data_IF_541378140087
#
_entry.id   IF_541378140087
#
_cell.length_a   1.000
_cell.length_b   1.000
_cell.length_c   1.000
_cell.angle_alpha   90.00
_cell.angle_beta   90.00
_cell.angle_gamma   90.00
#
_symmetry.space_group_name_H-M   'P 1'
#
loop_
_entity.id
_entity.type
_entity.pdbx_description
1 polymer ?
#
# COMPACT_ATOMS: atom_id res chain seq x y z
N UNK A 1 6.72 -3.00 5.99
CA UNK A 1 5.86 -2.55 4.46
C UNK A 1 4.77 -2.52 5.04
N UNK A 2 3.74 -2.58 6.08
CA UNK A 2 2.54 -2.56 7.03
C UNK A 2 2.55 -1.52 7.53
N UNK A 3 3.83 -1.12 8.56
CA UNK A 3 3.44 0.38 9.12
C UNK A 3 3.54 1.48 8.41
N UNK A 4 4.36 1.30 6.96
CA UNK A 4 3.69 2.01 6.00
C UNK A 4 2.77 2.17 5.26
N UNK A 5 1.68 1.79 5.71
CA UNK A 5 1.01 1.73 5.50
C UNK A 5 -0.17 2.55 6.33
N UNK A 6 -0.08 2.01 7.57
CA UNK A 6 -0.55 2.39 8.70
C UNK A 6 -0.02 3.79 9.42
N UNK A 7 1.25 4.03 8.96
CA UNK A 7 1.51 5.76 9.01
C UNK A 7 0.68 6.54 8.19
N UNK A 8 0.48 6.26 6.43
CA UNK A 8 -0.09 6.74 5.78
C UNK A 8 -1.26 7.08 6.26
N UNK A 9 -1.72 6.11 6.70
CA UNK A 9 -3.96 5.60 7.55
C UNK A 9 -4.02 6.81 8.09
N UNK A 10 -2.89 7.02 9.32
CA UNK A 10 -2.91 7.63 10.64
C UNK A 10 -2.75 9.27 10.44
N UNK A 11 -1.77 9.49 8.76
CA UNK A 11 -1.76 11.02 8.61
C UNK A 11 -2.78 11.81 8.02
N UNK A 12 -3.77 10.74 7.11
CA UNK A 12 -4.75 11.01 6.32
C UNK A 12 -6.17 11.24 7.29
N UNK A 13 -5.95 10.30 8.66
CA UNK A 13 -7.33 10.79 9.58
C UNK A 13 -6.84 11.60 10.01
N UNK A 14 -5.78 12.82 10.27
CA UNK A 14 -5.08 13.71 10.56
C UNK A 14 -5.79 15.11 9.82
N UNK A 15 -5.57 14.58 8.64
CA UNK A 15 -5.79 15.15 7.50
C UNK A 15 -7.44 15.69 6.89
N UNK A 16 -7.76 14.29 7.69
CA UNK A 16 -9.47 14.37 7.51
C UNK A 16 -10.17 14.83 8.33
N UNK A 17 -9.35 14.74 9.72
CA UNK A 17 -9.88 15.97 10.89
C UNK A 17 -9.80 17.60 10.55
N UNK A 18 -8.64 18.39 9.62
CA UNK A 18 -8.37 19.35 9.33
C UNK A 18 -9.66 19.58 8.69
N UNK A 19 -9.97 18.58 7.21
CA UNK A 19 -10.82 18.95 6.51
C UNK A 19 -12.63 19.55 6.87
N UNK A 20 -12.78 18.47 7.79
CA UNK A 20 -14.14 18.00 8.79
C UNK A 20 -14.43 19.58 9.12
N UNK A 21 -12.73 20.01 9.31
CA UNK A 21 -12.97 21.27 10.47
C UNK A 21 -13.36 22.61 9.86
N UNK A 22 -13.09 22.65 8.29
CA UNK A 22 -12.97 23.91 7.76
C UNK A 22 -14.14 24.45 7.84
N UNK A 23 -15.68 23.87 7.27
CA UNK A 23 -16.87 24.13 7.25
C UNK A 23 -17.65 24.96 8.42
N UNK A 24 -17.50 24.14 9.68
CA UNK A 24 -17.83 24.68 10.63
C UNK A 24 -17.09 26.29 11.74
N UNK A 25 -15.65 25.77 11.26
CA UNK A 25 -14.52 27.31 11.70
C UNK A 25 -15.16 28.27 10.44
N UNK A 26 -15.06 27.48 9.26
CA UNK A 26 -15.50 29.19 8.54
C UNK A 26 -17.35 29.82 8.49
N UNK A 27 -18.16 28.90 9.18
CA UNK A 27 -19.36 29.47 9.50
C UNK A 27 -19.23 30.63 10.74
N UNK A 28 -18.33 29.98 11.94
CA UNK A 28 -17.91 30.57 12.95
C UNK A 28 -17.50 31.91 12.98
N UNK A 29 -16.56 31.93 11.93
CA UNK A 29 -16.17 32.73 11.67
C UNK A 29 -16.84 34.07 10.62
N UNK A 30 -17.96 33.51 9.80
CA UNK A 30 -18.58 34.09 9.06
C UNK A 30 -19.55 35.06 9.44
N UNK A 31 -19.95 34.30 11.60
CA UNK A 31 -21.03 34.73 11.80
C UNK A 31 -21.05 35.68 13.00
N UNK A 32 -19.17 35.90 13.49
CA UNK A 32 -18.41 36.69 14.00
C UNK A 32 -18.89 38.47 14.13
N UNK A 33 -19.10 38.43 15.40
CA UNK A 33 -19.72 40.08 15.15
C UNK A 33 -18.81 41.08 15.17
N UNK A 34 -17.29 40.79 15.42
CA UNK A 34 -16.88 41.97 14.93
C UNK A 34 -16.42 41.39 13.35
N UNK A 35 -16.23 42.51 12.43
CA UNK A 35 -15.69 42.69 11.42
C UNK A 35 -14.52 42.72 10.67
N UNK A 36 -13.81 42.86 11.38
CA UNK A 36 -12.41 42.68 11.14
C UNK A 36 -12.14 40.67 11.11
N UNK A 37 -12.71 40.30 12.20
CA UNK A 37 -12.91 38.42 12.01
C UNK A 37 -13.46 38.21 11.12
N UNK A 38 -14.48 38.82 10.62
CA UNK A 38 -15.34 38.34 9.20
C UNK A 38 -14.41 38.26 8.04
N UNK A 39 -13.27 39.75 7.72
CA UNK A 39 -12.42 39.19 6.76
C UNK A 39 -11.59 38.26 6.86
N UNK A 40 -11.19 37.39 7.87
CA UNK A 40 -9.90 35.96 8.00
C UNK A 40 -10.71 35.18 7.16
N UNK A 41 -12.49 34.91 6.76
CA UNK A 41 -12.29 33.31 6.15
C UNK A 41 -11.52 33.25 5.08
N UNK A 42 -11.56 34.82 4.14
CA UNK A 42 -10.77 34.36 2.77
C UNK A 42 -9.36 34.05 3.06
N UNK A 43 -8.74 34.30 3.89
CA UNK A 43 -7.21 34.42 4.10
C UNK A 43 -7.26 32.84 4.84
N UNK A 44 -8.12 32.28 5.52
CA UNK A 44 -7.95 31.15 6.22
C UNK A 44 -8.65 29.78 5.09
N UNK A 45 -9.38 29.88 4.28
CA UNK A 45 -9.85 28.94 3.49
C UNK A 45 -8.33 28.55 2.11
N UNK A 46 -7.63 29.98 2.24
CA UNK A 46 -6.26 30.12 1.57
C UNK A 46 -5.41 29.16 2.16
N UNK A 47 -5.46 29.23 3.60
CA UNK A 47 -4.41 28.32 4.29
C UNK A 47 -4.77 27.06 4.26
N UNK A 48 -6.02 26.83 4.77
CA UNK A 48 -6.30 25.24 4.90
C UNK A 48 -6.35 25.04 3.78
N UNK A 49 -6.58 24.83 2.41
CA UNK A 49 -6.04 24.61 0.80
C UNK A 49 -5.02 24.20 1.51
N UNK A 50 -4.09 25.47 0.98
CA UNK A 50 -2.51 24.91 0.83
C UNK A 50 -1.71 23.86 1.75
N UNK A 51 -2.32 23.91 3.10
CA UNK A 51 -2.07 23.25 4.23
C UNK A 51 -2.37 21.62 3.29
N UNK A 52 -3.69 21.46 3.31
CA UNK A 52 -4.15 20.13 2.92
C UNK A 52 -3.44 19.56 1.54
N UNK A 53 -3.05 20.40 0.22
CA UNK A 53 -2.72 20.21 -0.90
C UNK A 53 -1.20 19.91 -0.51
N UNK A 54 -0.35 20.14 0.42
CA UNK A 54 1.15 20.01 0.96
C UNK A 54 1.22 19.14 1.65
N UNK A 55 0.08 18.74 2.37
CA UNK A 55 0.07 17.49 3.44
C UNK A 55 -0.53 16.32 2.75
N UNK A 56 -1.28 16.30 1.95
CA UNK A 56 -1.60 15.61 0.97
C UNK A 56 -0.30 14.61 0.25
N UNK A 57 -0.10 15.37 -0.64
CA UNK A 57 1.05 14.93 -1.27
C UNK A 57 2.29 14.64 -0.52
N UNK A 58 2.74 15.54 0.31
CA UNK A 58 3.73 15.34 1.31
C UNK A 58 3.80 13.40 1.67
N UNK A 59 2.70 13.13 2.12
CA UNK A 59 1.89 11.95 3.24
C UNK A 59 2.29 11.13 1.73
N UNK A 60 1.48 11.17 0.80
CA UNK A 60 1.48 10.26 -0.41
C UNK A 60 2.97 10.08 -0.87
N UNK A 61 3.56 10.68 -0.78
CA UNK A 61 4.96 10.79 -1.37
C UNK A 61 6.06 9.72 -0.26
N UNK A 62 5.81 10.22 0.76
CA UNK A 62 6.62 9.69 1.71
C UNK A 62 5.88 8.31 1.72
N UNK A 63 4.91 7.88 1.84
CA UNK A 63 4.08 6.56 1.41
C UNK A 63 5.17 5.64 0.59
N UNK A 64 4.77 6.03 -0.60
CA UNK A 64 5.13 5.80 -2.39
C UNK A 64 7.07 5.12 -1.57
N UNK A 65 7.65 6.41 -1.20
CA UNK A 65 8.68 6.06 -1.09
C UNK A 65 9.44 4.96 0.27
N UNK A 66 8.96 5.02 1.21
CA UNK A 66 9.13 4.13 2.39
C UNK A 66 8.45 2.51 1.73
N UNK A 67 7.67 2.33 1.26
CA UNK A 67 6.66 1.19 0.27
C UNK A 67 8.10 0.58 -0.49
N UNK A 68 8.42 1.58 -1.25
CA UNK A 68 9.38 0.77 -1.77
C UNK A 68 10.74 0.48 -1.32
N UNK A 69 10.84 1.07 -0.44
CA UNK A 69 12.55 1.16 0.38
C UNK A 69 12.29 -0.35 1.31
N UNK A 70 10.88 -0.41 1.83
CA UNK A 70 10.79 -1.43 2.69
C UNK A 70 10.74 -2.89 1.96
N UNK A 71 9.80 -2.72 0.86
CA UNK A 71 10.15 -3.82 -0.55
C UNK A 71 11.33 -4.28 -0.57
N UNK A 72 12.14 -3.12 -1.08
CA UNK A 72 13.88 -3.90 -1.69
C UNK A 72 14.29 -4.11 -0.19
N UNK A 73 14.38 -3.96 1.11
CA UNK A 73 15.20 -4.18 1.89
C UNK A 73 14.94 -5.89 1.92
N UNK A 74 13.06 -6.31 2.13
CA UNK A 74 12.85 -7.55 2.68
C UNK A 74 13.59 -8.50 1.25
N UNK A 75 13.57 -7.61 0.38
CA UNK A 75 13.96 -8.74 -0.95
C UNK A 75 15.65 -8.92 -0.63
N UNK A 76 16.59 -8.27 -0.10
CA UNK A 76 17.60 -8.16 -0.04
C UNK A 76 18.34 -8.88 1.04
N UNK A 77 17.22 -9.19 1.82
CA UNK A 77 17.63 -9.75 3.49
C UNK A 77 18.00 -11.39 3.34
N UNK A 78 17.20 -11.86 1.58
CA UNK A 78 17.14 -13.76 1.17
C UNK A 78 17.94 -13.55 -0.13
N UNK A 79 18.20 -12.66 -0.45
CA UNK A 79 19.42 -13.12 -1.83
C UNK A 79 20.35 -12.18 -1.70
N UNK A 80 21.58 -12.89 -2.23
CA UNK A 80 22.77 -11.84 -2.99
C UNK A 80 22.66 -10.88 -3.48
N UNK A 81 23.33 -9.74 -3.02
CA UNK A 81 23.56 -8.72 -3.77
C UNK A 81 22.91 -8.99 -5.16
N UNK A 82 23.98 -9.15 -6.16
CA UNK A 82 24.16 -9.64 -7.93
C UNK A 82 22.85 -10.13 -8.11
N UNK A 83 21.54 -11.25 -6.66
CA UNK A 83 20.36 -11.69 -7.66
C UNK A 83 19.37 -10.89 -7.38
N UNK A 84 19.63 -9.60 -6.73
CA UNK A 84 18.42 -8.81 -6.96
C UNK A 84 17.93 -8.29 -8.19
N UNK A 85 16.69 -7.05 -8.65
CA UNK A 85 15.92 -7.24 -9.87
C UNK A 85 17.49 -6.39 -10.47
N UNK A 86 17.88 -6.43 -11.42
CA UNK A 86 19.03 -5.93 -12.08
C UNK A 86 18.52 -4.19 -12.42
N UNK A 87 17.19 -3.93 -12.68
CA UNK A 87 16.70 -2.51 -12.13
C UNK A 87 17.52 -1.80 -11.15
N UNK A 88 16.94 -2.32 -9.92
CA UNK A 88 17.45 -1.95 -8.27
C UNK A 88 18.68 -1.99 -8.40
N UNK A 89 19.97 -3.52 -8.92
CA UNK A 89 21.18 -3.43 -8.80
C UNK A 89 21.63 -1.73 -9.52
N UNK A 90 21.24 -1.66 -10.32
CA UNK A 90 21.88 -0.51 -11.68
C UNK A 90 21.10 0.85 -11.14
N UNK A 91 20.11 0.71 -10.17
CA UNK A 91 19.50 2.34 -9.87
C UNK A 91 20.17 2.70 -8.32
N UNK A 92 20.15 1.56 -7.41
CA UNK A 92 21.24 1.21 -5.91
C UNK A 92 22.95 1.87 -6.58
N UNK A 93 23.65 1.37 -7.27
CA UNK A 93 25.11 1.83 -7.93
C UNK A 93 24.95 3.16 -8.07
N UNK A 94 24.46 3.28 -9.35
CA UNK A 94 24.45 4.74 -10.06
C UNK A 94 23.90 5.92 -9.12
N UNK A 95 22.55 5.63 -8.13
CA UNK A 95 22.30 6.80 -7.41
C UNK A 95 23.15 6.77 -6.00
N UNK A 96 23.51 5.70 -5.58
CA UNK A 96 24.59 6.08 -4.51
C UNK A 96 25.94 6.98 -5.12
N UNK A 97 26.25 6.86 -6.75
CA UNK A 97 27.43 7.38 -6.63
C UNK A 97 26.96 8.77 -7.22
N UNK A 98 26.17 9.22 -7.64
CA UNK A 98 25.36 10.57 -7.85
C UNK A 98 25.60 11.05 -6.17
N UNK A 99 25.05 10.41 -5.76
CA UNK A 99 24.54 11.03 -3.88
C UNK A 99 25.87 11.42 -3.06
N UNK A 100 27.10 10.67 -3.07
CA UNK A 100 28.27 10.96 -2.83
C UNK A 100 29.11 12.30 -4.07
N UNK A 101 28.47 12.24 -5.05
CA UNK A 101 29.22 13.38 -6.09
C UNK A 101 28.76 14.64 -5.31
N UNK A 102 27.75 14.54 -5.00
CA UNK A 102 26.98 15.59 -4.97
C UNK A 102 27.29 16.42 -3.83
N UNK A 103 28.06 15.74 -2.49
CA UNK A 103 28.70 16.00 -1.43
C UNK A 103 27.99 16.93 -0.59
N UNK A 104 26.58 16.11 -0.53
CA UNK A 104 25.40 16.96 0.52
C UNK A 104 25.20 15.94 1.64
N UNK A 105 25.57 15.27 1.83
CA UNK A 105 25.57 14.30 2.94
C UNK A 105 25.22 15.15 4.22
N UNK A 106 24.85 14.65 5.08
CA UNK A 106 24.54 15.71 6.64
C UNK A 106 23.89 16.45 6.13
N UNK A 107 23.54 16.91 5.12
CA UNK A 107 22.77 18.04 4.91
C UNK A 107 20.91 17.86 4.34
N UNK A 108 19.93 18.69 4.69
CA UNK A 108 18.90 18.41 4.58
C UNK A 108 18.21 17.15 4.13
N UNK A 109 17.81 16.30 2.95
CA UNK A 109 16.99 15.23 2.33
C UNK A 109 18.29 13.87 2.85
N UNK A 110 19.26 14.38 3.24
CA UNK A 110 20.14 13.75 3.86
C UNK A 110 21.30 13.07 5.35
N UNK A 111 20.30 14.50 5.78
CA UNK A 111 21.05 14.77 7.34
C UNK A 111 21.17 14.14 8.21
N UNK A 112 20.52 12.29 8.37
CA UNK A 112 21.05 11.20 8.89
C UNK A 112 22.30 10.76 8.24
N UNK A 113 22.89 10.69 7.18
CA UNK A 113 23.52 9.93 6.33
C UNK A 113 25.00 10.61 6.66
N UNK A 114 26.22 9.83 6.89
CA UNK A 114 27.37 10.05 6.88
C UNK A 114 27.57 9.19 5.44
N UNK A 115 28.94 9.72 4.68
CA UNK A 115 29.81 9.03 3.34
C UNK A 115 30.36 7.64 3.98
N UNK A 116 31.02 7.54 5.04
CA UNK A 116 31.34 6.64 5.75
C UNK A 116 30.66 5.61 5.69
N UNK A 117 29.26 5.45 6.36
CA UNK A 117 28.06 4.25 6.26
C UNK A 117 27.58 4.13 4.47
N UNK A 118 27.47 4.74 3.52
CA UNK A 118 27.12 5.27 2.45
C UNK A 118 27.89 4.24 1.46
N UNK A 119 29.37 4.42 1.84
CA UNK A 119 30.46 3.82 0.90
C UNK A 119 30.77 2.35 1.60
N UNK A 120 30.46 1.93 2.90
CA UNK A 120 30.48 0.45 3.50
C UNK A 120 29.50 -0.21 2.83
N UNK A 121 27.68 0.68 2.97
CA UNK A 121 26.83 -0.07 2.38
C UNK A 121 27.08 -0.57 0.65
N UNK A 122 27.67 -0.18 0.04
CA UNK A 122 27.83 0.05 -1.12
C UNK A 122 29.23 -1.09 -1.16
N UNK A 123 30.13 -1.46 -0.33
CA UNK A 123 31.60 -1.93 -0.75
C UNK A 123 30.77 -3.66 -0.57
N UNK A 124 30.06 -3.66 0.74
CA UNK A 124 29.31 -4.53 1.07
C UNK A 124 28.63 -5.62 0.35
N UNK A 125 26.94 -4.76 -0.46
CA UNK A 125 26.81 -5.30 -1.32
C UNK A 125 27.66 -5.38 -2.60
N UNK A 126 28.90 -5.28 -3.28
CA UNK A 126 29.48 -5.63 -4.63
C UNK A 126 30.19 -6.54 -3.98
N UNK A 127 30.73 -6.24 -2.80
CA UNK A 127 31.62 -7.76 -2.49
C UNK A 127 31.01 -9.03 -1.95
N UNK A 128 29.90 -8.90 -2.59
CA UNK A 128 28.97 -10.33 -1.83
C UNK A 128 28.83 -10.27 -0.48
N UNK A 129 28.81 -9.52 0.56
CA UNK A 129 28.87 -9.56 1.82
C UNK A 129 27.06 -10.16 1.99
N UNK A 130 27.10 -11.00 3.36
CA UNK A 130 25.87 -11.08 3.41
C UNK A 130 25.71 -11.26 5.07
N UNK A 131 24.66 -10.47 5.79
CA UNK A 131 23.76 -9.84 5.06
C UNK A 131 24.99 -8.84 5.02
N UNK A 132 24.07 -7.77 3.97
CA UNK A 132 24.52 -6.27 3.42
C UNK A 132 23.49 -5.56 3.49
N UNK A 133 23.17 -4.05 3.30
CA UNK A 133 22.57 -3.10 3.64
C UNK A 133 22.49 -2.20 2.23
N UNK A 134 21.23 -2.09 2.04
CA UNK A 134 21.45 -1.02 0.22
C UNK A 134 21.19 0.23 1.53
N UNK A 135 21.68 1.35 0.27
CA UNK A 135 21.22 2.58 0.95
C UNK A 135 19.87 3.08 0.28
N UNK A 136 19.01 3.12 0.88
CA UNK A 136 17.60 3.13 1.13
C UNK A 136 17.22 4.85 -0.13
N UNK A 137 18.19 5.66 0.34
CA UNK A 137 18.20 6.81 -0.49
C UNK A 137 18.43 6.67 -1.81
N UNK A 138 19.23 6.34 -2.13
CA UNK A 138 19.53 5.47 -3.90
C UNK A 138 18.52 4.35 -4.19
N UNK A 139 17.73 4.22 -3.28
CA UNK A 139 16.62 3.01 -3.98
C UNK A 139 15.27 3.74 -3.92
N UNK A 140 14.96 4.43 -3.53
CA UNK A 140 14.18 5.66 -4.06
C UNK A 140 14.17 7.08 -4.17
N UNK A 141 15.52 7.14 -5.02
CA UNK A 141 15.84 8.33 -5.59
C UNK A 141 14.88 8.62 -6.80
N UNK A 142 14.38 9.75 -6.74
CA UNK A 142 13.70 10.63 -8.42
C UNK A 142 14.19 11.98 -8.22
N UNK A 143 14.43 12.66 -9.23
CA UNK A 143 14.61 13.81 -9.19
C UNK A 143 12.97 14.57 -10.13
N UNK A 144 12.04 14.21 -10.01
CA UNK A 144 10.57 14.26 -10.62
C UNK A 144 9.82 14.28 -9.46
N UNK A 145 9.11 14.59 -9.61
CA UNK A 145 7.36 14.55 -8.59
C UNK A 145 6.65 13.19 -9.14
N UNK A 146 6.00 13.05 -8.04
CA UNK A 146 5.11 11.21 -8.28
C UNK A 146 4.26 11.56 -9.50
N UNK A 147 4.20 11.68 -10.79
CA UNK A 147 3.23 11.42 -11.85
C UNK A 147 3.50 10.17 -12.00
N UNK A 148 1.96 9.54 -12.55
CA UNK A 148 2.17 8.12 -12.94
C UNK A 148 3.33 7.34 -13.36
N UNK A 149 4.64 7.81 -14.28
CA UNK A 149 5.21 7.10 -14.75
C UNK A 149 6.50 6.94 -13.79
N UNK A 150 6.44 8.36 -13.15
CA UNK A 150 7.70 8.13 -11.92
C UNK A 150 6.99 7.18 -10.82
N UNK A 151 5.85 6.50 -10.33
CA UNK A 151 5.72 5.85 -9.88
C UNK A 151 5.94 4.36 -10.16
N UNK A 152 5.28 4.25 -11.46
CA UNK A 152 5.82 3.26 -12.33
C UNK A 152 7.12 2.59 -12.25
N UNK A 153 7.96 3.63 -12.45
CA UNK A 153 9.30 3.84 -12.88
C UNK A 153 9.78 3.16 -11.23
N UNK A 154 9.73 3.58 -10.64
CA UNK A 154 10.24 3.56 -8.76
C UNK A 154 9.65 1.89 -8.24
N UNK A 155 8.22 1.40 -8.53
CA UNK A 155 8.39 -0.26 -8.28
C UNK A 155 8.38 -0.57 -9.56
N UNK A 156 8.74 -0.56 -10.62
CA UNK A 156 9.97 -1.48 -11.52
C UNK A 156 11.24 -1.68 -11.32
N UNK A 157 11.95 -0.41 -10.95
CA UNK A 157 12.89 -0.92 -10.12
C UNK A 157 13.23 -2.04 -9.15
N UNK A 158 12.53 -2.28 -8.27
CA UNK A 158 12.40 -3.35 -7.57
C UNK A 158 11.53 -4.68 -7.95
N UNK A 159 11.33 -4.58 -8.94
CA UNK A 159 10.55 -5.80 -9.66
C UNK A 159 9.28 -5.77 -10.10
N UNK A 160 8.33 -4.60 -9.82
CA UNK A 160 6.92 -4.42 -9.70
C UNK A 160 6.70 -3.78 -10.73
N UNK A 161 6.22 -4.24 -12.40
CA UNK A 161 5.74 -3.48 -13.06
C UNK A 161 4.85 -3.23 -13.24
N UNK A 162 4.53 -2.15 -13.96
CA UNK A 162 3.16 -1.30 -14.52
C UNK A 162 2.02 -1.19 -13.36
N UNK A 163 2.36 -0.45 -12.01
CA UNK A 163 1.49 0.08 -11.14
C UNK A 163 0.62 0.53 -11.14
N UNK A 164 0.23 1.47 -11.67
CA UNK A 164 -0.65 2.28 -12.42
C UNK A 164 -1.66 1.47 -12.93
N UNK A 165 -1.43 0.75 -14.11
CA UNK A 165 -2.23 -0.11 -15.12
C UNK A 165 -2.82 -1.27 -14.12
N UNK A 166 -1.88 -2.01 -13.11
CA UNK A 166 -2.07 -3.66 -12.13
C UNK A 166 -4.03 -3.06 -11.18
N UNK A 167 -3.28 -1.30 -10.89
CA UNK A 167 -4.28 -0.98 -9.48
C UNK A 167 -5.98 -0.46 -10.00
N UNK A 168 -5.56 -0.77 -11.46
CA UNK A 168 -7.07 -0.10 -12.22
C UNK A 168 -8.19 -1.63 -11.68
N UNK A 169 -7.59 -2.37 -11.52
CA UNK A 169 -8.20 -3.44 -11.15
C UNK A 169 -8.56 -3.99 -9.76
N UNK A 170 -7.87 -3.35 -8.76
CA UNK A 170 -8.11 -3.70 -7.15
C UNK A 170 -8.96 -3.18 -6.79
N UNK A 171 -9.49 -3.93 -5.26
CA UNK A 171 -10.61 -4.10 -5.03
C UNK A 171 -10.62 -2.83 -4.60
N UNK A 172 -9.98 -2.01 -3.74
CA UNK A 172 -9.85 -0.92 -3.36
C UNK A 172 -10.41 0.45 -4.55
N UNK A 173 -9.81 0.58 -5.06
CA UNK A 173 -9.68 1.68 -6.61
C UNK A 173 -11.03 1.52 -7.10
N UNK A 174 -11.44 -0.25 -6.97
CA UNK A 174 -12.75 0.08 -8.03
C UNK A 174 -13.95 0.17 -6.95
N UNK A 175 -13.39 0.13 -5.33
CA UNK A 175 -14.88 0.51 -4.47
C UNK A 175 -14.95 1.70 -4.53
N UNK A 176 -13.68 2.42 -4.64
CA UNK A 176 -13.54 4.00 -4.69
C UNK A 176 -14.37 4.71 -6.18
N UNK A 177 -13.94 4.39 -6.53
CA UNK A 177 -14.22 4.43 -8.30
C UNK A 177 -15.75 4.69 -8.35
N UNK A 178 -16.51 3.49 -8.03
CA UNK A 178 -17.86 2.77 -8.34
C UNK A 178 -18.79 4.20 -7.27
N UNK A 179 -18.19 4.59 -5.83
CA UNK A 179 -19.20 4.76 -4.57
C UNK A 179 -18.98 6.76 -5.56
N UNK A 180 -17.65 6.74 -6.19
CA UNK A 180 -17.58 8.13 -6.31
C UNK A 180 -18.07 8.56 -7.99
N UNK A 181 -18.61 7.74 -8.28
CA UNK A 181 -19.42 7.62 -9.66
C UNK A 181 -21.10 7.15 -9.54
N UNK A 182 -21.53 6.50 -8.36
CA UNK A 182 -22.58 5.84 -8.19
C UNK A 182 -23.04 4.91 -9.01
N UNK A 183 -21.93 4.12 -8.97
CA UNK A 183 -22.11 2.97 -10.17
C UNK A 183 -22.56 1.47 -9.22
N UNK A 184 -23.18 1.05 -9.52
CA UNK A 184 -24.19 -0.53 -8.93
C UNK A 184 -22.90 -1.15 -8.84
N UNK A 185 -22.32 -1.58 -9.87
CA UNK A 185 -21.11 -2.61 -9.99
C UNK A 185 -19.69 -2.13 -10.78
N UNK A 186 -18.70 -2.54 -10.61
CA UNK A 186 -17.50 -2.32 -11.24
C UNK A 186 -17.69 -2.49 -12.57
N UNK A 187 -16.74 -1.76 -13.19
CA UNK A 187 -16.53 -1.68 -14.46
C UNK A 187 -15.67 -3.28 -14.76
N UNK A 188 -15.91 -4.16 -15.81
CA UNK A 188 -15.15 -5.21 -16.20
C UNK A 188 -13.34 -4.93 -16.29
N UNK A 189 -13.38 -3.65 -17.12
CA UNK A 189 -12.26 -3.34 -17.84
C UNK A 189 -11.19 -2.36 -16.74
N UNK A 190 -12.08 -2.33 -15.64
CA UNK A 190 -11.33 -1.50 -14.33
C UNK A 190 -11.04 -0.35 -14.31
N UNK A 191 -11.39 0.90 -13.20
CA UNK A 191 -10.65 1.93 -13.33
C UNK A 191 -10.30 2.65 -14.56
N UNK A 192 -11.01 3.75 -15.84
CA UNK A 192 -10.05 4.09 -16.57
C UNK A 192 -8.65 4.80 -16.47
N UNK A 193 -7.41 4.40 -17.02
CA UNK A 193 -6.31 4.77 -16.91
C UNK A 193 -6.24 6.40 -17.13
N UNK A 194 -6.93 6.80 -17.70
CA UNK A 194 -7.22 8.56 -17.80
C UNK A 194 -7.52 9.17 -16.01
N UNK A 195 -8.35 7.95 -15.49
CA UNK A 195 -8.53 8.71 -14.49
C UNK A 195 -7.57 8.57 -13.18
N UNK A 196 -6.42 7.79 -13.02
CA UNK A 196 -5.98 7.47 -12.25
C UNK A 196 -4.85 8.51 -12.67
N UNK A 197 -4.51 8.72 -14.05
CA UNK A 197 -3.35 9.97 -14.64
C UNK A 197 -3.92 11.15 -13.94
N UNK A 198 -5.53 11.58 -14.77
CA UNK A 198 -5.61 12.54 -14.04
C UNK A 198 -5.73 13.27 -12.44
N UNK A 199 -5.73 11.94 -11.67
CA UNK A 199 -6.46 12.43 -10.15
C UNK A 199 -4.33 12.68 -9.65
N UNK A 200 -3.54 11.70 -10.23
CA UNK A 200 -2.64 11.61 -9.48
C UNK A 200 -1.69 13.26 -10.32
N UNK A 201 -1.90 13.42 -11.38
CA UNK A 201 -1.16 15.41 -12.42
C UNK A 201 -1.85 16.05 -11.03
N UNK A 202 -3.64 15.67 -11.10
CA UNK A 202 -3.99 16.75 -10.21
C UNK A 202 -3.30 17.49 -9.08
N UNK A 203 -3.23 16.25 -8.07
CA UNK A 203 -2.76 16.58 -6.71
C UNK A 203 -1.15 17.05 -7.20
N UNK A 204 -0.62 16.70 -7.92
CA UNK A 204 1.10 17.00 -7.97
C UNK A 204 0.63 18.72 -8.66
N UNK A 205 -0.11 18.96 -9.53
CA UNK A 205 -0.39 20.59 -10.08
C UNK A 205 -1.24 21.43 -9.01
N UNK A 206 -1.57 21.07 -8.12
CA UNK A 206 -1.84 21.73 -6.54
C UNK A 206 -1.27 22.03 -6.09
N UNK A 207 0.39 21.07 -6.17
CA UNK A 207 0.67 20.99 -4.77
C UNK A 207 2.18 21.67 -5.34
N UNK A 208 2.40 22.24 -6.74
CA UNK A 208 3.30 23.03 -7.80
C UNK A 208 2.89 24.21 -7.62
N UNK A 209 1.59 24.31 -7.43
CA UNK A 209 0.79 26.01 -7.43
C UNK A 209 1.00 26.59 -6.44
N UNK A 210 0.52 25.63 -5.23
CA UNK A 210 1.12 26.47 -3.84
C UNK A 210 1.96 26.70 -3.69
N UNK A 211 2.87 25.96 -4.50
CA UNK A 211 4.83 26.31 -3.99
C UNK A 211 4.86 26.78 -4.55
N UNK A 212 4.85 27.37 -5.96
CA UNK A 212 5.30 28.46 -6.47
C UNK A 212 4.63 29.76 -6.59
N UNK A 213 3.16 30.06 -6.12
CA UNK A 213 2.48 31.22 -6.51
C UNK A 213 1.91 31.70 -4.97
N UNK A 214 2.76 31.42 -4.37
CA UNK A 214 3.39 31.92 -2.85
C UNK A 214 1.60 31.74 -2.40
N UNK A 215 0.96 30.54 -2.40
CA UNK A 215 -0.19 30.43 -2.04
C UNK A 215 -1.44 31.05 -2.19
N UNK A 216 -1.28 31.35 -3.68
CA UNK A 216 -2.81 32.40 -4.05
C UNK A 216 -3.45 31.16 -5.35
N UNK A 217 -3.73 29.94 -4.91
CA UNK A 217 -4.38 28.96 -6.42
C UNK A 217 -6.04 30.30 -6.56
N UNK A 218 -5.89 29.89 -7.99
CA UNK A 218 -7.35 30.47 -8.51
C UNK A 218 -8.45 29.91 -8.22
N UNK A 219 -8.25 28.34 -8.20
CA UNK A 219 -8.87 26.86 -7.77
C UNK A 219 -9.00 26.30 -6.60
N UNK A 220 -9.73 26.51 -5.88
CA UNK A 220 -9.59 26.02 -4.22
C UNK A 220 -10.34 24.83 -4.40
N UNK A 221 -9.90 23.62 -3.98
CA UNK A 221 -10.57 22.70 -3.75
C UNK A 221 -12.12 23.19 -2.46
N UNK A 222 -13.50 22.83 -3.16
CA UNK A 222 -14.03 22.68 -1.34
C UNK A 222 -13.76 21.73 -0.62
N UNK A 223 -14.58 21.20 0.69
CA UNK A 223 -14.00 19.87 1.67
C UNK A 223 -14.53 19.14 1.23
N UNK A 224 -16.22 18.77 0.29
CA UNK A 224 -16.10 17.94 -0.85
C UNK A 224 -15.20 17.57 -1.63
N UNK A 225 -14.41 18.28 -2.01
CA UNK A 225 -13.20 17.76 -3.26
C UNK A 225 -12.43 17.08 -2.98
N UNK A 226 -12.15 18.23 -1.84
CA UNK A 226 -10.90 18.12 -0.76
C UNK A 226 -11.21 16.25 -0.50
N UNK A 227 -12.19 16.03 0.28
CA UNK A 227 -12.53 14.60 0.77
C UNK A 227 -12.69 13.48 -0.41
N UNK A 228 -13.13 13.84 -1.56
CA UNK A 228 -12.96 13.28 -2.83
C UNK A 228 -11.46 12.61 -2.90
N UNK A 229 -10.78 13.54 -3.09
CA UNK A 229 -9.41 13.58 -3.76
C UNK A 229 -8.61 12.75 -2.58
N UNK A 230 -8.62 13.07 -0.77
CA UNK A 230 -8.30 12.17 -0.21
C UNK A 230 -8.71 10.22 -0.49
N UNK A 231 -9.81 10.30 -0.55
CA UNK A 231 -11.06 8.73 -0.61
C UNK A 231 -10.00 8.29 -2.21
N UNK A 232 -9.18 9.07 -3.08
CA UNK A 232 -8.60 8.26 -4.00
C UNK A 232 -7.14 7.95 -3.66
N UNK A 233 -6.75 8.93 -2.70
CA UNK A 233 -5.58 8.70 -2.74
C UNK A 233 -5.56 7.62 -1.64
N UNK A 234 -6.20 7.19 -0.58
CA UNK A 234 -6.41 6.16 0.18
C UNK A 234 -6.66 5.26 -0.29
N UNK A 235 -7.82 4.78 -1.31
CA UNK A 235 -7.81 3.49 -2.72
C UNK A 235 -6.71 3.36 -3.50
N UNK A 236 -6.05 4.49 -3.67
CA UNK A 236 -4.88 4.00 -4.64
C UNK A 236 -3.73 3.56 -3.93
N UNK A 237 -3.51 4.13 -2.90
CA UNK A 237 -2.75 3.83 -1.59
C UNK A 237 -2.21 2.40 -1.06
N UNK A 238 -3.61 2.12 -0.74
CA UNK A 238 -4.16 0.44 -0.37
C UNK A 238 -4.11 -0.44 -1.98
N UNK A 239 -4.30 -0.35 -2.92
CA UNK A 239 -4.25 -0.83 -3.96
C UNK A 239 -2.70 -1.12 -4.19
N UNK A 240 -2.18 -0.21 -4.35
CA UNK A 240 -0.30 -0.07 -4.46
C UNK A 240 0.48 -0.93 -3.32
N UNK A 241 -0.17 -0.85 -2.02
CA UNK A 241 -0.02 -1.60 -1.04
C UNK A 241 0.05 -3.20 -1.11
N UNK A 242 -1.10 -3.46 -1.56
CA UNK A 242 -2.04 -5.20 -1.93
C UNK A 242 -1.19 -5.45 -3.06
N UNK A 243 -0.61 -5.09 -3.93
CA UNK A 243 0.20 -5.41 -4.61
C UNK A 243 1.49 -5.52 -4.55
N UNK A 244 2.27 -4.46 -3.67
CA UNK A 244 3.31 -5.00 -2.68
C UNK A 244 3.50 -6.14 -2.28
N UNK A 245 2.36 -6.36 -1.34
CA UNK A 245 2.05 -7.26 -0.60
C UNK A 245 2.58 -8.58 -1.49
N UNK A 246 1.39 -8.47 -2.68
CA UNK A 246 0.93 -10.02 -3.13
C UNK A 246 2.13 -10.25 -4.17
N UNK A 247 3.03 -9.70 -4.22
CA UNK A 247 4.39 -9.73 -5.21
C UNK A 247 5.30 -10.39 -4.10
N UNK A 248 5.23 -10.12 -2.57
CA UNK A 248 5.91 -10.51 -1.29
C UNK A 248 5.50 -12.12 -1.58
N UNK A 249 4.74 -12.19 -1.08
CA UNK A 249 3.97 -13.62 -1.15
C UNK A 249 4.06 -14.77 -1.78
N UNK A 250 3.38 -13.93 -2.54
CA UNK A 250 3.82 -15.10 -4.36
C UNK A 250 5.23 -15.66 -4.37
N UNK A 251 6.53 -14.37 -4.33
CA UNK A 251 7.95 -15.03 -4.42
C UNK A 251 8.48 -15.58 -3.17
N UNK A 252 7.91 -15.33 -2.33
CA UNK A 252 8.32 -16.40 -0.89
C UNK A 252 7.90 -17.07 -0.28
N UNK A 253 6.02 -17.52 -0.40
CA UNK A 253 5.23 -18.58 0.36
C UNK A 253 4.41 -19.54 -1.24
N UNK A 254 4.18 -18.62 -1.88
CA UNK A 254 3.95 -19.73 -3.57
C UNK A 254 4.69 -20.85 -4.29
N UNK A 255 6.11 -20.55 -3.59
CA UNK A 255 6.82 -21.83 -4.51
C UNK A 255 6.60 -22.98 -3.63
N UNK A 256 7.13 -24.31 -4.39
CA UNK A 256 6.81 -25.31 -3.86
C UNK A 256 7.22 -25.76 -2.70
N UNK A 257 6.29 -26.43 -1.76
CA UNK A 257 7.01 -26.55 -0.42
C UNK A 257 7.32 -25.17 0.65
N UNK A 258 7.02 -24.09 0.44
CA UNK A 258 6.50 -22.64 1.19
C UNK A 258 5.09 -22.53 1.65
N UNK A 259 4.34 -23.24 1.31
CA UNK A 259 3.02 -22.79 1.59
C UNK A 259 2.08 -24.33 1.57
N UNK A 260 1.40 -24.13 2.03
CA UNK A 260 -0.29 -25.39 1.84
C UNK A 260 -0.92 -24.92 0.88
N UNK A 261 -0.92 -25.63 -0.33
CA UNK A 261 -1.67 -25.47 -1.71
C UNK A 261 -3.03 -25.88 -1.22
N UNK A 262 -4.06 -25.18 -1.27
CA UNK A 262 -5.32 -25.62 -1.28
C UNK A 262 -5.97 -25.20 -2.56
N UNK A 263 -6.43 -26.86 -2.97
CA UNK A 263 -7.52 -26.69 -4.39
C UNK A 263 -8.28 -26.50 -4.50
N UNK A 264 -9.30 -25.35 -4.91
CA UNK A 264 -10.51 -25.33 -4.38
C UNK A 264 -11.56 -26.66 -5.75
N UNK A 265 -12.62 -27.12 -5.09
CA UNK A 265 -12.70 -28.28 -6.01
C UNK A 265 -14.23 -27.29 -6.91
N UNK A 266 -15.02 -28.14 -7.26
CA UNK A 266 -16.12 -27.27 -8.45
C UNK A 266 -17.12 -26.60 -8.10
N UNK A 267 -17.33 -27.30 -6.26
CA UNK A 267 -18.19 -26.88 -5.56
C UNK A 267 -18.61 -25.36 -4.74
N UNK A 268 -18.76 -24.48 -5.13
CA UNK A 268 -18.59 -23.09 -4.28
C UNK A 268 -17.82 -22.20 -5.35
N UNK A 269 -17.63 -21.18 -4.64
CA UNK A 269 -17.65 -20.15 -3.52
C UNK A 269 -19.05 -19.88 -3.34
N UNK A 270 -19.27 -19.88 -1.65
CA UNK A 270 -20.53 -19.90 -1.18
C UNK A 270 -20.81 -18.25 -0.28
N UNK A 271 -21.62 -17.39 0.04
CA UNK A 271 -22.19 -16.81 1.05
C UNK A 271 -21.18 -15.66 1.02
N UNK A 272 -21.28 -15.03 -0.52
CA UNK A 272 -20.56 -13.77 -0.82
C UNK A 272 -19.08 -13.88 -1.27
N UNK A 273 -18.59 -15.30 -1.65
CA UNK A 273 -17.24 -15.63 -2.01
C UNK A 273 -16.40 -15.90 -0.58
N UNK A 274 -16.83 -15.85 0.50
CA UNK A 274 -16.17 -15.76 2.00
C UNK A 274 -16.23 -17.53 2.34
N UNK A 275 -16.69 -18.99 1.53
CA UNK A 275 -16.98 -19.82 1.74
C UNK A 275 -16.35 -21.05 0.69
N UNK A 276 -15.04 -21.30 0.52
CA UNK A 276 -14.46 -22.54 -0.29
C UNK A 276 -14.79 -23.49 0.26
N UNK A 277 -15.04 -24.58 -0.70
CA UNK A 277 -14.47 -26.35 -0.81
C UNK A 277 -13.24 -26.88 -1.42
N UNK A 278 -11.83 -26.74 -0.45
CA UNK A 278 -11.35 -27.46 -0.90
C UNK A 278 -10.80 -28.77 -1.24
N UNK A 279 -10.04 -29.39 -1.35
CA UNK A 279 -9.75 -30.92 -1.58
C UNK A 279 -8.99 -31.29 -0.07
N UNK A 280 -8.69 -32.51 -0.11
CA UNK A 280 -8.16 -32.66 1.13
C UNK A 280 -6.82 -32.31 1.15
N UNK A 281 -5.94 -31.55 2.08
CA UNK A 281 -4.92 -30.61 2.24
C UNK A 281 -3.73 -31.81 2.79
N UNK A 282 -2.48 -31.76 2.28
CA UNK A 282 -1.58 -32.68 2.12
C UNK A 282 -0.89 -32.16 3.69
N UNK A 283 -1.53 -31.09 4.64
CA UNK A 283 -0.34 -31.11 6.05
C UNK A 283 -2.20 -30.49 6.29
N UNK A 284 -1.71 -30.43 7.81
CA UNK A 284 -2.63 -29.96 8.62
C UNK A 284 -3.43 -28.40 8.33
N UNK A 285 -4.60 -28.12 8.80
CA UNK A 285 -5.32 -26.93 8.44
C UNK A 285 -6.07 -26.96 10.63
N UNK A 286 -6.10 -25.60 10.35
CA UNK A 286 -6.46 -25.10 11.74
C UNK A 286 -7.31 -24.02 11.63
N UNK A 287 -8.55 -23.51 12.55
CA UNK A 287 -9.03 -22.06 12.91
C UNK A 287 -7.72 -21.19 13.27
N UNK A 288 -7.96 -19.96 12.30
CA UNK A 288 -6.84 -18.65 12.59
C UNK A 288 -6.06 -19.09 11.94
N UNK A 289 -5.64 -19.62 11.02
CA UNK A 289 -4.33 -20.04 10.25
C UNK A 289 -4.61 -18.68 9.55
N UNK A 290 -3.30 -18.35 9.34
CA UNK A 290 -2.78 -17.52 8.18
C UNK A 290 -2.85 -17.84 6.47
N UNK A 291 -3.65 -17.42 5.91
CA UNK A 291 -4.02 -17.79 4.58
C UNK A 291 -4.59 -16.79 3.44
N UNK A 292 -3.87 -16.95 2.41
CA UNK A 292 -3.55 -16.22 1.00
C UNK A 292 -4.57 -16.58 -0.44
N UNK A 293 -4.78 -15.88 -0.99
CA UNK A 293 -4.62 -16.07 -2.43
C UNK A 293 -4.06 -14.73 -3.56
N UNK A 294 -3.47 -15.47 -4.37
CA UNK A 294 -2.81 -14.68 -5.36
C UNK A 294 -4.29 -14.68 -6.36
N UNK A 295 -4.49 -13.21 -6.98
CA UNK A 295 -5.32 -12.99 -7.51
C UNK A 295 -4.52 -11.73 -8.97
N UNK A 296 -3.97 -12.58 -9.94
CA UNK A 296 -3.25 -12.18 -10.89
C UNK A 296 -3.12 -10.76 -11.35
N UNK A 297 -4.42 -10.28 -11.56
CA UNK A 297 -4.93 -8.73 -12.06
C UNK A 297 -4.94 -7.74 -10.77
N UNK A 298 -5.42 -8.12 -10.03
CA UNK A 298 -6.02 -7.87 -8.57
C UNK A 298 -4.90 -7.16 -7.56
N UNK A 299 -4.06 -8.20 -6.99
CA UNK A 299 -2.89 -8.42 -6.51
C UNK A 299 -2.91 -9.42 -5.68
N UNK A 300 -3.47 -9.10 -4.21
CA UNK A 300 -3.22 -10.60 -3.18
C UNK A 300 -4.64 -10.21 -2.05
N UNK A 301 -5.56 -11.40 -2.09
CA UNK A 301 -5.95 -10.99 -0.81
C UNK A 301 -5.75 -12.34 0.26
N UNK A 302 -6.12 -11.35 1.60
CA UNK A 302 -5.25 -12.22 3.15
C UNK A 302 -5.82 -12.23 4.07
N UNK A 303 -6.06 -13.06 4.73
CA UNK A 303 -6.79 -13.20 5.51
C UNK A 303 -6.69 -14.48 7.13
N UNK A 304 -7.74 -14.92 7.74
CA UNK A 304 -7.49 -16.29 8.31
C UNK A 304 -8.83 -17.06 7.86
N UNK A 305 -8.61 -18.59 8.39
CA UNK A 305 -9.37 -19.35 8.57
C UNK A 305 -10.07 -19.32 9.87
N UNK A 306 -11.42 -18.78 9.49
CA UNK A 306 -12.79 -18.65 10.43
C UNK A 306 -13.41 -19.67 10.58
N UNK A 307 -13.63 -20.74 9.89
CA UNK A 307 -13.64 -22.11 10.23
C UNK A 307 -13.90 -22.78 9.87
N UNK A 308 -13.83 -24.69 9.79
CA UNK A 308 -13.66 -25.73 9.04
C UNK A 308 -15.01 -26.64 9.37
N UNK A 309 -14.84 -26.78 7.73
CA UNK A 309 -16.63 -28.01 7.82
C UNK A 309 -16.26 -29.22 7.37
N UNK A 310 -16.47 -30.38 7.73
CA UNK A 310 -16.61 -31.53 6.98
C UNK A 310 -18.09 -32.46 6.84
N UNK A 311 -18.34 -33.03 6.05
CA UNK A 311 -19.75 -33.87 5.98
C UNK A 311 -20.45 -33.17 7.02
N UNK A 312 -21.26 -31.41 7.12
CA UNK A 312 -22.01 -30.85 7.96
C UNK A 312 -21.91 -30.84 9.21
N UNK A 313 -20.58 -30.95 10.09
CA UNK A 313 -19.60 -31.30 11.26
C UNK A 313 -19.10 -29.57 11.13
N UNK A 314 -18.53 -29.04 12.22
CA UNK A 314 -17.64 -27.98 12.29
C UNK A 314 -16.92 -28.53 12.90
N UNK A 315 -15.46 -28.26 12.72
CA UNK A 315 -13.79 -29.19 13.35
C UNK A 315 -13.08 -27.91 13.71
N UNK A 316 -12.29 -27.71 14.43
CA UNK A 316 -11.46 -26.80 14.79
C UNK A 316 -10.11 -27.11 14.49
N UNK A 317 -9.69 -28.44 13.57
CA UNK A 317 -8.75 -28.61 12.47
C UNK A 317 -8.70 -29.95 11.78
N UNK A 318 -7.91 -30.08 10.46
CA UNK A 318 -8.33 -31.08 9.63
C UNK A 318 -6.83 -31.68 9.37
N UNK A 319 -6.94 -32.73 9.60
CA UNK A 319 -5.74 -33.13 9.45
C UNK A 319 -5.34 -34.15 8.02
N UNK A 320 -4.26 -34.71 7.47
CA UNK A 320 -4.46 -35.98 6.40
C UNK A 320 -4.81 -36.77 6.41
N UNK A 321 -5.15 -37.24 7.65
CA UNK A 321 -5.97 -38.76 7.96
C UNK A 321 -7.20 -39.04 7.59
N UNK A 322 -7.44 -37.56 7.91
CA UNK A 322 -9.55 -37.43 8.22
C UNK A 322 -10.38 -37.75 6.79
N UNK A 323 -11.48 -38.19 7.31
CA UNK A 323 -12.07 -38.23 6.29
C UNK A 323 -13.15 -37.41 5.56
N UNK A 324 -12.82 -37.10 4.81
CA UNK A 324 -13.42 -36.10 3.83
C UNK A 324 -13.85 -36.18 1.96
N UNK A 325 -14.92 -37.37 1.72
CA UNK A 325 -14.81 -37.70 0.39
C UNK A 325 -15.56 -36.43 -0.53
N UNK A 326 -16.23 -35.17 0.49
CA UNK A 326 -16.56 -34.22 -0.34
C UNK A 326 -16.04 -33.22 -0.41
N UNK A 327 -14.51 -33.00 0.19
CA UNK A 327 -13.49 -32.04 0.52
C UNK A 327 -13.91 -31.36 1.40
N UNK A 328 -13.34 -30.23 2.27
CA UNK A 328 -13.24 -29.61 3.35
C UNK A 328 -13.92 -27.75 3.04
N UNK A 329 -14.78 -27.84 3.89
CA UNK A 329 -15.33 -26.08 3.22
C UNK A 329 -14.48 -25.54 4.35
N UNK A 330 -13.77 -24.15 3.64
CA UNK A 330 -13.23 -23.27 4.26
C UNK A 330 -14.04 -22.00 4.74
N UNK A 331 -14.38 -21.32 5.94
CA UNK A 331 -14.99 -20.49 5.64
C UNK A 331 -13.76 -19.40 6.15
N UNK A 332 -13.34 -17.95 5.22
CA UNK A 332 -12.33 -17.12 5.43
C UNK A 332 -12.79 -15.48 5.72
N UNK A 333 -12.31 -14.91 6.60
CA UNK A 333 -12.57 -13.44 6.68
C UNK A 333 -12.13 -12.50 5.68
N UNK A 334 -12.03 -13.39 4.25
CA UNK A 334 -12.13 -12.10 2.86
C UNK A 334 -12.81 -12.87 1.53
N UNK A 335 -12.51 -12.49 0.61
CA UNK A 335 -13.38 -13.04 -0.42
C UNK A 335 -12.77 -13.39 -1.33
N UNK A 336 -12.60 -15.44 -1.47
CA UNK A 336 -12.02 -15.87 -2.59
C UNK A 336 -12.36 -16.37 -3.76
N UNK A 337 -12.03 -15.65 -4.54
CA UNK A 337 -12.67 -16.07 -6.37
C UNK A 337 -13.10 -17.63 -6.34
N UNK A 338 -13.49 -18.01 -7.31
CA UNK A 338 -13.84 -19.16 -7.74
C UNK A 338 -12.91 -19.50 -8.44
N UNK A 339 -11.83 -20.87 -8.52
CA UNK A 339 -11.17 -21.40 -9.16
C UNK A 339 -9.31 -21.09 -8.51
N UNK A 340 -9.29 -19.36 -7.86
CA UNK A 340 -7.79 -19.65 -7.14
C UNK A 340 -7.53 -20.16 -6.15
N UNK A 341 -6.22 -20.28 -6.59
CA UNK A 341 -4.89 -20.95 -5.74
C UNK A 341 -5.30 -20.33 -4.27
N UNK A 342 -5.60 -21.12 -3.56
CA UNK A 342 -5.28 -20.74 -1.71
C UNK A 342 -4.13 -21.41 -1.11
N UNK A 343 -3.72 -20.16 -0.47
CA UNK A 343 -1.82 -21.17 -0.04
C UNK A 343 -2.35 -20.48 1.60
N UNK A 344 -2.09 -21.78 2.18
CA UNK A 344 -2.33 -21.55 3.62
C UNK A 344 -0.99 -21.73 4.52
N UNK A 345 -0.38 -21.31 5.51
CA UNK A 345 0.50 -20.38 6.24
C UNK A 345 0.97 -21.63 7.43
N UNK A 346 2.17 -21.80 7.73
CA UNK A 346 2.12 -22.42 8.58
C UNK A 346 2.26 -21.95 10.64
N UNK A 347 2.68 -20.52 10.10
CA UNK A 347 2.79 -19.40 11.01
C UNK A 347 2.53 -18.08 10.51
N UNK A 348 2.23 -17.28 11.39
CA UNK A 348 2.27 -15.81 10.84
C UNK A 348 3.35 -15.34 10.24
N UNK A 349 3.42 -14.82 9.31
CA UNK A 349 4.42 -14.01 7.92
C UNK A 349 4.59 -12.29 8.96
N UNK A 350 5.20 -12.10 9.71
CA UNK A 350 5.22 -10.49 10.77
C UNK A 350 5.38 -9.47 9.87
N UNK A 351 5.47 -9.52 8.66
CA UNK A 351 5.49 -8.25 7.51
C UNK A 351 4.13 -8.19 7.06
N UNK A 352 3.24 -8.92 6.82
CA UNK A 352 1.89 -9.01 6.57
C UNK A 352 0.59 -9.69 7.34
N UNK A 353 0.95 -9.70 8.84
CA UNK A 353 0.36 -10.41 9.58
C UNK A 353 0.40 -9.80 11.20
N UNK A 354 1.55 -9.13 10.80
CA UNK A 354 1.97 -8.66 12.55
C UNK A 354 0.45 -8.23 12.88
N UNK A 355 0.69 -8.11 14.64
CA UNK A 355 -0.47 -7.31 15.24
C UNK A 355 -0.38 -6.24 14.90
N UNK A 356 -1.52 -5.36 15.32
CA UNK A 356 -1.21 -3.92 15.36
C UNK A 356 -0.51 -3.52 16.63
N UNK A 357 0.57 -3.09 16.71
CA UNK A 357 1.02 -2.62 17.73
C UNK A 357 -0.16 -1.66 18.74
N UNK A 358 -0.33 -2.37 20.39
CA UNK A 358 -1.52 -1.58 20.61
C UNK A 358 -0.69 -0.79 21.23
N UNK A 359 -1.12 0.55 20.80
CA UNK A 359 -0.12 1.89 21.31
C UNK A 359 -0.89 1.73 22.49
N UNK A 360 -0.15 1.50 23.91
CA UNK A 360 -0.21 1.67 25.19
C UNK A 360 -1.05 3.23 24.86
N UNK A 361 -2.10 3.33 25.64
CA UNK A 361 -2.60 4.23 26.07
C UNK A 361 -2.08 5.25 27.30
N UNK A 362 -1.26 6.76 27.30
CA UNK A 362 -0.51 6.63 28.27
C UNK A 362 -1.80 7.06 29.53
N UNK A 363 -1.08 6.13 30.80
CA UNK A 363 -1.97 6.19 31.92
C UNK A 363 -2.28 7.77 32.18
N UNK A 364 -3.74 7.93 32.48
CA UNK A 364 -4.25 8.77 33.06
C UNK A 364 -3.25 9.62 34.22
#
# INVERSE_FOLDING_TARGET
MRSTFDELTKELEELRALVASIAPVNSALKEHKDSLVRQYVMIRRRFDYAAFVVALYASFEKFVENLVAAYARLVARRVQYADLPPKLVKKHLSRTADILARGRLGEGRYAGLREIDVVKNLFECLNGVTPYTLNDVAVVAHDLNLRPGQIDELFAAVGIEKVCERVRRADALLEWYCASKGLAQAPQDGVPSATIEQRIEDIVERRNQVAHRGGNPVDLLGPDEMSDTMGFIVAFSKSVFTMAVAKYLEDHHAGPGQGIALQQTREGPYRNDTIVVVEKPARRLFVGQPVFVIVDAVGARWGRIQSLKIDDALVAAVTPGDVAPNGIGIGLDFRCPKGAELVALDADDDIVWAPATVTDAPAA
#
